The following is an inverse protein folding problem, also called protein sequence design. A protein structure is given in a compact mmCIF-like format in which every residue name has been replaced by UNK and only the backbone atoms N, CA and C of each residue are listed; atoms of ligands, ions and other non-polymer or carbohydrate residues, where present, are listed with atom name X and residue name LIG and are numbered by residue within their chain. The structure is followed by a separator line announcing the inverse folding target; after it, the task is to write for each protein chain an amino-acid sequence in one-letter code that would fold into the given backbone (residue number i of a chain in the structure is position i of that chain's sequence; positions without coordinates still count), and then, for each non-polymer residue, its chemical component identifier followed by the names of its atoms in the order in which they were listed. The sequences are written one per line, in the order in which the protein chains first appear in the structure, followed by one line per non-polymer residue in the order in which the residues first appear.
data_IF_506745441822
#
_entry.id   IF_506745441822
#
_cell.length_a   1.000
_cell.length_b   1.000
_cell.length_c   1.000
_cell.angle_alpha   90.00
_cell.angle_beta   90.00
_cell.angle_gamma   90.00
#
_symmetry.space_group_name_H-M   'P 1'
#
loop_
_entity.id
_entity.type
_entity.pdbx_description
1 polymer ?
#
# COMPACT_ATOMS: atom_id res chain seq x y z
N UNK A 1 5.64 -46.28 -0.29
CA UNK A 1 4.80 -45.57 0.54
C UNK A 1 5.40 -44.44 0.02
N UNK A 2 4.60 -43.32 -1.13
CA UNK A 2 4.66 -42.30 -1.74
C UNK A 2 3.80 -41.01 -1.79
N UNK A 3 3.85 -40.58 -0.72
CA UNK A 3 2.31 -39.45 -0.93
C UNK A 3 2.64 -38.70 -2.27
N UNK A 4 0.91 -38.98 -2.92
CA UNK A 4 0.97 -37.85 -3.90
C UNK A 4 0.73 -36.20 -3.82
N UNK A 5 1.13 -35.33 -3.52
CA UNK A 5 0.53 -33.77 -3.46
C UNK A 5 -0.69 -33.62 -4.11
N UNK A 6 -1.65 -33.60 -2.85
CA UNK A 6 -3.01 -33.13 -3.44
C UNK A 6 -3.16 -32.19 -4.21
N UNK A 7 -4.50 -32.33 -5.25
CA UNK A 7 -4.02 -30.87 -5.99
C UNK A 7 -4.79 -29.84 -6.05
N UNK A 8 -4.92 -28.90 -5.14
CA UNK A 8 -6.01 -28.20 -4.35
C UNK A 8 -5.43 -26.75 -4.22
N UNK A 9 -3.95 -26.68 -4.26
CA UNK A 9 -2.83 -25.60 -3.62
C UNK A 9 -2.50 -24.75 -4.65
N UNK A 10 -2.76 -24.62 -5.61
CA UNK A 10 -2.47 -23.67 -6.74
C UNK A 10 -3.28 -22.34 -6.23
N UNK A 11 -2.96 -21.51 -5.81
CA UNK A 11 -3.40 -20.19 -5.49
C UNK A 11 -3.64 -19.33 -6.88
N UNK A 12 -5.02 -19.01 -6.87
CA UNK A 12 -4.78 -17.51 -7.99
C UNK A 12 -5.18 -18.03 -9.17
N UNK A 13 -6.22 -19.29 -9.26
CA UNK A 13 -7.32 -20.03 -10.66
C UNK A 13 -8.43 -19.47 -9.57
N UNK A 14 -9.66 -18.81 -10.15
CA UNK A 14 -11.02 -18.44 -10.19
C UNK A 14 -11.93 -19.86 -10.47
N UNK A 15 -12.90 -20.30 -8.99
CA UNK A 15 -13.50 -20.97 -9.20
C UNK A 15 -14.41 -21.67 -10.26
N UNK A 16 -14.26 -21.06 -11.30
CA UNK A 16 -15.01 -20.95 -12.79
C UNK A 16 -13.91 -22.26 -13.70
N UNK A 17 -12.72 -22.33 -13.61
CA UNK A 17 -11.72 -22.92 -14.78
C UNK A 17 -11.42 -24.33 -13.79
N UNK A 18 -12.47 -25.38 -13.90
CA UNK A 18 -12.46 -26.71 -13.88
C UNK A 18 -11.84 -27.53 -14.96
N UNK A 19 -10.25 -27.81 -14.28
CA UNK A 19 -9.63 -28.61 -15.12
C UNK A 19 -9.66 -28.70 -16.95
N UNK A 20 -9.36 -28.58 -17.50
CA UNK A 20 -9.01 -28.35 -19.38
C UNK A 20 -9.32 -30.43 -19.48
N UNK A 21 -10.22 -29.88 -19.93
CA UNK A 21 -11.12 -31.70 -20.50
C UNK A 21 -11.62 -30.95 -21.97
N UNK A 22 -10.52 -31.63 -23.26
CA UNK A 22 -11.28 -31.36 -24.63
C UNK A 22 -10.52 -30.37 -25.52
N UNK A 23 -10.46 -30.38 -26.83
CA UNK A 23 -9.63 -29.85 -27.76
C UNK A 23 -9.89 -28.04 -27.60
N UNK A 24 -10.65 -28.35 -27.45
CA UNK A 24 -11.90 -26.54 -27.80
C UNK A 24 -11.44 -25.67 -26.60
N UNK A 25 -11.84 -26.32 -25.27
CA UNK A 25 -11.77 -25.33 -24.06
C UNK A 25 -9.96 -24.96 -24.19
N UNK A 26 -9.00 -25.41 -24.83
CA UNK A 26 -7.61 -25.58 -24.05
C UNK A 26 -7.59 -24.26 -25.16
N UNK A 27 -8.08 -24.01 -26.49
CA UNK A 27 -7.41 -22.69 -27.26
C UNK A 27 -8.33 -21.74 -26.61
N UNK A 28 -9.58 -21.56 -26.52
CA UNK A 28 -10.01 -20.52 -25.78
C UNK A 28 -9.02 -19.68 -24.37
N UNK A 29 -8.77 -20.76 -23.24
CA UNK A 29 -8.36 -20.70 -22.04
C UNK A 29 -6.55 -20.28 -22.53
N UNK A 30 -6.07 -20.90 -23.45
CA UNK A 30 -4.78 -20.31 -24.16
C UNK A 30 -4.54 -18.81 -24.67
N UNK A 31 -5.80 -18.59 -25.30
CA UNK A 31 -6.16 -17.10 -25.47
C UNK A 31 -5.83 -16.15 -24.48
N UNK A 32 -6.77 -16.74 -23.67
CA UNK A 32 -7.11 -15.78 -22.32
C UNK A 32 -5.67 -15.65 -21.77
N UNK A 33 -4.84 -16.57 -21.33
CA UNK A 33 -3.62 -16.75 -20.87
C UNK A 33 -2.58 -16.39 -21.60
N UNK A 34 -2.32 -16.05 -23.18
CA UNK A 34 -1.79 -15.41 -23.70
C UNK A 34 -1.65 -14.00 -23.61
N UNK A 35 -2.88 -13.70 -23.90
CA UNK A 35 -3.82 -12.37 -23.55
C UNK A 35 -3.29 -11.23 -22.08
N UNK A 36 -3.26 -12.30 -21.55
CA UNK A 36 -2.58 -11.95 -20.05
C UNK A 36 -1.61 -11.77 -19.84
N UNK A 37 -0.32 -12.92 -20.60
CA UNK A 37 0.63 -12.72 -20.55
C UNK A 37 1.43 -11.09 -21.90
N UNK A 38 0.78 -10.83 -22.59
CA UNK A 38 0.67 -9.61 -23.70
C UNK A 38 0.90 -8.77 -22.30
N UNK A 39 -0.38 -8.65 -22.26
CA UNK A 39 -0.41 -7.61 -21.21
C UNK A 39 0.19 -7.12 -19.94
N UNK A 40 0.87 -8.47 -19.13
CA UNK A 40 2.28 -8.23 -18.07
C UNK A 40 2.85 -7.69 -18.98
N UNK A 41 3.34 -8.35 -20.01
CA UNK A 41 4.78 -8.04 -20.95
C UNK A 41 4.32 -6.29 -20.99
N UNK A 42 3.51 -5.90 -22.00
CA UNK A 42 3.30 -4.31 -21.93
C UNK A 42 3.46 -3.25 -20.48
N UNK A 43 2.92 -4.13 -19.44
CA UNK A 43 2.62 -3.35 -18.26
C UNK A 43 4.38 -3.56 -17.77
N UNK A 44 5.28 -4.57 -17.95
CA UNK A 44 6.56 -4.28 -17.76
C UNK A 44 7.29 -3.36 -18.36
N UNK A 45 7.09 -3.18 -19.62
CA UNK A 45 7.43 -2.30 -20.38
C UNK A 45 7.06 -0.78 -20.09
N UNK A 46 5.65 -0.44 -19.75
CA UNK A 46 5.30 0.76 -19.30
C UNK A 46 5.90 1.61 -18.04
N UNK A 47 5.89 0.15 -17.41
CA UNK A 47 6.77 0.58 -16.04
C UNK A 47 7.68 1.13 -15.92
N UNK A 48 8.47 0.27 -16.56
CA UNK A 48 10.01 0.80 -17.34
C UNK A 48 10.27 2.42 -17.86
N UNK A 49 8.87 2.40 -18.44
CA UNK A 49 9.08 3.71 -19.17
C UNK A 49 8.40 4.87 -18.91
N UNK A 50 7.74 4.58 -17.79
CA UNK A 50 7.06 5.49 -16.78
C UNK A 50 7.47 5.80 -15.25
N UNK A 51 8.12 5.27 -15.17
CA UNK A 51 8.42 4.97 -13.62
C UNK A 51 7.23 4.67 -12.65
N UNK A 52 5.91 3.78 -13.93
CA UNK A 52 4.82 3.81 -12.82
C UNK A 52 4.57 2.06 -11.84
N UNK A 53 5.82 2.16 -10.83
CA UNK A 53 6.01 1.10 -10.02
C UNK A 53 4.97 1.17 -8.92
N UNK A 54 4.95 0.34 -8.00
CA UNK A 54 4.05 0.55 -7.00
C UNK A 54 4.63 1.77 -6.25
N UNK A 55 6.17 1.78 -5.98
CA UNK A 55 6.92 2.88 -5.29
C UNK A 55 6.42 3.98 -5.02
N UNK A 56 5.87 4.33 -6.72
CA UNK A 56 5.32 5.63 -7.44
C UNK A 56 4.37 5.59 -6.34
N UNK A 57 3.35 4.63 -6.75
CA UNK A 57 2.03 4.97 -6.09
C UNK A 57 1.69 5.33 -4.94
N UNK A 58 2.74 5.00 -3.69
CA UNK A 58 2.86 4.77 -2.11
C UNK A 58 3.15 6.32 -2.45
N UNK A 59 4.28 6.97 -2.94
CA UNK A 59 5.19 8.23 -3.05
C UNK A 59 3.70 9.06 -3.30
N UNK A 60 3.13 8.93 -4.47
CA UNK A 60 2.19 10.03 -5.08
C UNK A 60 0.69 10.06 -3.69
N UNK A 61 0.26 9.19 -3.40
CA UNK A 61 -0.25 8.61 -2.33
C UNK A 61 -0.27 9.24 -0.73
N UNK A 62 0.98 9.20 -0.30
CA UNK A 62 1.50 9.82 0.54
C UNK A 62 1.99 11.66 0.36
N UNK A 63 2.65 12.22 -0.68
CA UNK A 63 2.38 13.32 -1.41
C UNK A 63 1.21 13.92 -0.99
N UNK A 64 -0.27 13.50 -1.43
CA UNK A 64 -1.30 13.97 -1.07
C UNK A 64 -1.63 14.07 0.49
N UNK A 65 -1.01 13.00 1.35
CA UNK A 65 -1.22 13.70 2.94
C UNK A 65 -0.30 14.11 3.00
N UNK A 66 0.54 14.31 3.10
CA UNK A 66 1.51 15.81 2.90
C UNK A 66 0.94 17.03 2.51
N UNK A 67 0.31 17.34 1.31
CA UNK A 67 0.11 18.23 1.38
C UNK A 67 -0.77 18.85 1.81
N UNK A 68 -1.80 17.74 2.15
CA UNK A 68 -3.06 18.39 3.04
C UNK A 68 -2.64 18.73 4.73
N UNK A 69 -1.44 18.05 5.28
CA UNK A 69 -0.68 18.52 6.55
C UNK A 69 -0.21 19.54 6.43
N UNK A 70 0.23 20.59 5.25
CA UNK A 70 0.93 21.66 5.22
C UNK A 70 -0.35 22.80 5.14
N UNK A 71 -1.07 22.40 4.48
CA UNK A 71 -2.17 23.53 4.33
C UNK A 71 -2.88 23.58 6.13
N UNK A 72 -2.71 22.21 6.85
CA UNK A 72 -3.48 22.79 8.33
C UNK A 72 -2.12 23.77 8.91
N UNK A 73 -0.86 23.18 9.01
CA UNK A 73 0.16 24.18 9.09
C UNK A 73 0.47 25.33 9.24
N UNK A 74 0.10 25.62 8.12
CA UNK A 74 -0.08 27.04 7.60
C UNK A 74 -1.24 28.19 8.13
N UNK A 75 -2.50 27.56 8.75
CA UNK A 75 -3.25 28.12 9.26
C UNK A 75 -3.29 28.13 10.84
N UNK A 76 -2.32 27.42 11.49
CA UNK A 76 -2.45 27.56 12.70
C UNK A 76 -2.65 26.43 13.22
N UNK A 77 -2.93 26.69 14.51
CA UNK A 77 -3.58 25.22 15.23
C UNK A 77 -4.85 24.93 14.43
N UNK A 78 -5.17 23.13 14.13
CA UNK A 78 -5.90 23.04 13.40
C UNK A 78 -7.45 22.59 14.08
N UNK A 79 -8.82 23.21 13.89
CA UNK A 79 -9.41 22.80 14.61
C UNK A 79 -9.38 21.00 14.69
N UNK A 80 -10.71 20.29 15.33
CA UNK A 80 -11.09 18.76 15.28
C UNK A 80 -11.84 18.77 14.59
N UNK A 81 -12.62 19.40 13.82
CA UNK A 81 -13.44 19.58 12.61
C UNK A 81 -12.54 18.90 11.11
N UNK A 82 -11.35 20.19 11.04
CA UNK A 82 -10.13 20.29 9.85
C UNK A 82 -9.71 19.43 9.81
N UNK A 83 -8.94 18.18 11.28
CA UNK A 83 -8.13 17.47 11.14
C UNK A 83 -8.96 15.71 10.48
N UNK A 84 -10.46 16.31 10.07
CA UNK A 84 -10.91 14.67 9.92
C UNK A 84 -10.37 14.75 8.61
N UNK A 85 -10.92 15.41 7.73
CA UNK A 85 -9.85 15.16 5.99
C UNK A 85 -8.11 14.42 6.29
N UNK A 86 -7.63 15.03 6.95
CA UNK A 86 -6.31 14.35 7.43
C UNK A 86 -6.12 13.00 7.73
N UNK A 87 -7.14 12.46 8.46
CA UNK A 87 -7.23 11.39 9.40
C UNK A 87 -8.16 10.24 8.14
N UNK A 88 -8.72 10.70 7.46
CA UNK A 88 -9.38 10.21 6.55
C UNK A 88 -8.36 9.52 4.82
N UNK A 89 -7.57 10.89 4.86
CA UNK A 89 -6.41 10.62 3.77
C UNK A 89 -5.50 9.62 4.55
N UNK A 90 -4.58 9.81 5.37
CA UNK A 90 -3.87 8.92 6.30
C UNK A 90 -4.65 7.13 6.71
N UNK A 91 -5.93 7.05 6.58
CA UNK A 91 -6.43 5.86 7.04
C UNK A 91 -6.03 5.11 5.38
N UNK A 92 -6.80 6.11 4.26
CA UNK A 92 -6.67 4.97 2.90
C UNK A 92 -5.35 4.99 2.23
N UNK A 93 -4.68 5.83 2.72
CA UNK A 93 -3.12 5.21 2.50
C UNK A 93 -2.47 4.19 3.02
N UNK A 94 -2.89 4.65 4.58
CA UNK A 94 -2.32 3.38 5.54
C UNK A 94 -3.34 1.74 4.63
N UNK A 95 -4.87 2.02 4.45
CA UNK A 95 -4.79 0.63 4.03
C UNK A 95 -4.48 0.18 2.62
N UNK A 96 -4.08 1.65 1.71
CA UNK A 96 -3.52 0.95 0.38
C UNK A 96 -2.40 0.14 0.65
N UNK A 97 -1.41 0.94 1.33
CA UNK A 97 0.26 0.51 1.52
C UNK A 97 -0.08 -0.86 2.11
N UNK A 98 -1.26 -1.18 3.20
CA UNK A 98 -1.33 -2.13 3.72
C UNK A 98 -1.42 -3.39 2.59
N UNK A 99 -2.92 -3.51 1.94
CA UNK A 99 -2.93 -4.12 0.74
C UNK A 99 -2.47 -4.19 -0.32
N UNK A 100 -1.59 -3.58 -0.64
CA UNK A 100 -0.50 -3.79 -1.81
C UNK A 100 1.11 -4.18 -1.36
N UNK A 101 1.51 -3.39 -0.63
CA UNK A 101 3.22 -3.22 -0.03
C UNK A 101 3.29 -3.63 0.89
N UNK A 102 2.84 -3.57 2.03
CA UNK A 102 3.14 -4.90 2.85
C UNK A 102 2.63 -6.13 3.11
N UNK A 103 1.75 -6.57 2.77
CA UNK A 103 1.35 -8.01 2.56
C UNK A 103 2.29 -8.22 1.35
N UNK A 104 2.58 -7.80 0.28
CA UNK A 104 3.68 -8.50 -0.41
C UNK A 104 4.80 -8.56 -0.07
N UNK A 105 5.45 -7.89 1.24
CA UNK A 105 6.59 -7.78 1.47
C UNK A 105 6.82 -8.51 3.07
N UNK A 106 5.38 -8.74 3.67
CA UNK A 106 5.30 -9.72 4.68
C UNK A 106 6.04 -10.94 4.99
N UNK A 107 6.00 -12.01 3.69
CA UNK A 107 6.80 -13.13 3.77
C UNK A 107 8.66 -12.84 3.43
N UNK A 108 8.81 -11.49 3.12
CA UNK A 108 10.67 -11.34 3.51
C UNK A 108 11.44 -11.28 4.66
N UNK A 109 12.09 -12.04 5.23
CA UNK A 109 12.72 -12.01 5.95
C UNK A 109 14.10 -10.96 6.04
N UNK A 110 14.16 -11.26 7.17
CA UNK A 110 15.61 -9.52 7.58
C UNK A 110 14.84 -8.51 7.56
N UNK A 111 15.72 -7.37 6.79
CA UNK A 111 15.44 -6.29 7.14
C UNK A 111 14.44 -5.63 6.44
N UNK A 112 13.78 -6.39 5.33
CA UNK A 112 12.65 -5.87 4.85
C UNK A 112 11.15 -6.18 5.89
N UNK A 113 11.66 -7.17 6.30
CA UNK A 113 10.51 -7.74 7.54
C UNK A 113 10.11 -6.51 8.80
N UNK A 114 10.98 -6.01 9.13
CA UNK A 114 11.68 -5.02 10.37
C UNK A 114 10.72 -3.95 9.42
N UNK A 115 11.06 -3.37 8.17
CA UNK A 115 10.53 -2.06 8.00
C UNK A 115 8.98 -2.03 7.58
N UNK A 116 8.60 -3.45 7.18
CA UNK A 116 7.26 -3.46 7.24
C UNK A 116 6.49 -3.52 8.34
N UNK A 117 6.88 -4.13 9.98
CA UNK A 117 6.49 -3.93 10.58
C UNK A 117 6.41 -2.27 11.53
N UNK A 118 7.68 -2.11 11.63
CA UNK A 118 8.09 -0.89 11.85
C UNK A 118 6.70 0.16 10.99
N UNK A 119 6.94 0.28 9.82
CA UNK A 119 5.98 1.13 8.79
C UNK A 119 4.53 0.85 9.44
N UNK A 120 3.56 -0.18 9.37
CA UNK A 120 2.54 -0.54 10.07
C UNK A 120 2.53 0.30 11.46
N UNK A 121 3.13 -0.20 12.27
CA UNK A 121 2.88 0.06 13.82
C UNK A 121 3.12 1.47 13.74
N UNK A 122 3.90 2.12 12.83
CA UNK A 122 4.14 3.77 13.34
C UNK A 122 2.81 4.53 12.49
N UNK A 123 2.11 4.16 11.87
CA UNK A 123 0.90 4.02 10.74
C UNK A 123 -0.44 4.12 11.59
N UNK A 124 -0.20 2.58 12.32
CA UNK A 124 -1.21 2.79 13.09
C UNK A 124 -0.99 3.35 14.29
N UNK A 125 -0.32 3.91 15.06
CA UNK A 125 -0.54 4.40 16.18
C UNK A 125 -0.74 6.82 15.94
N UNK A 126 -0.43 6.55 14.87
CA UNK A 126 -0.27 8.12 13.54
C UNK A 126 -2.42 7.78 13.67
N UNK A 127 -2.64 7.27 13.54
CA UNK A 127 -4.35 6.93 12.98
C UNK A 127 -5.18 6.68 14.55
N UNK A 128 -4.08 6.58 15.56
CA UNK A 128 -5.25 6.36 16.70
C UNK A 128 -4.98 7.37 17.49
N UNK A 129 -3.68 8.64 16.89
CA UNK A 129 -3.66 9.74 18.06
C UNK A 129 -4.27 10.44 17.10
N UNK A 130 -4.68 10.94 15.75
CA UNK A 130 -5.38 11.75 15.00
C UNK A 130 -7.31 11.10 15.51
N UNK A 131 -7.46 10.14 15.32
CA UNK A 131 -8.42 9.60 16.28
C UNK A 131 -8.90 10.78 17.75
N UNK A 132 -8.14 9.93 18.42
CA UNK A 132 -7.90 11.06 20.03
C UNK A 132 -8.24 12.57 19.86
N UNK A 133 -6.97 12.91 18.69
CA UNK A 133 -7.04 14.97 18.50
C UNK A 133 -8.65 15.03 18.15
N UNK A 134 -9.20 13.70 17.18
CA UNK A 134 -10.64 14.63 16.63
C UNK A 134 -11.53 14.23 17.99
N UNK A 135 -12.02 13.58 18.67
CA UNK A 135 -13.22 12.66 19.17
C UNK A 135 -12.67 12.52 20.64
N UNK A 136 -11.21 12.86 21.38
CA UNK A 136 -11.17 12.85 22.72
C UNK A 136 -11.69 14.21 23.28
N UNK A 137 -10.88 13.71 24.79
CA UNK A 137 -11.43 15.11 25.69
C UNK A 137 -10.08 15.50 26.03
N UNK A 138 -8.99 16.35 25.30
CA UNK A 138 -7.90 16.66 25.28
C UNK A 138 -8.13 18.66 26.68
N UNK A 139 -7.54 18.87 27.26
CA UNK A 139 -7.20 20.09 27.85
C UNK A 139 -7.14 21.17 26.81
N UNK A 140 -7.69 22.31 26.70
CA UNK A 140 -7.63 23.32 25.51
C UNK A 140 -6.27 23.86 25.44
N UNK A 141 -5.50 24.03 26.81
CA UNK A 141 -4.08 24.43 26.94
C UNK A 141 -3.17 23.27 26.53
N UNK A 142 -3.54 22.04 26.10
CA UNK A 142 -2.36 20.79 25.45
C UNK A 142 -2.93 21.04 24.10
N UNK A 143 -3.93 20.81 23.56
CA UNK A 143 -4.72 20.86 22.04
C UNK A 143 -3.48 21.35 21.18
N UNK A 144 -2.84 22.52 21.32
CA UNK A 144 -2.48 22.96 20.10
C UNK A 144 -0.83 22.12 20.34
N UNK A 145 -0.62 22.10 20.79
CA UNK A 145 1.23 21.10 21.19
C UNK A 145 0.79 19.58 21.31
N UNK A 146 -0.37 18.95 20.79
CA UNK A 146 -0.06 17.66 21.01
C UNK A 146 -0.49 17.94 19.38
N UNK A 147 -1.88 18.51 18.78
CA UNK A 147 -1.90 18.31 17.34
C UNK A 147 -0.77 18.84 16.66
N UNK A 148 0.09 19.97 16.97
CA UNK A 148 1.13 20.07 16.26
C UNK A 148 2.60 18.53 16.50
N UNK A 149 2.45 18.60 17.31
CA UNK A 149 3.34 17.07 17.49
C UNK A 149 2.70 15.88 16.88
N UNK A 150 1.97 15.10 16.87
CA UNK A 150 0.96 14.55 15.99
C UNK A 150 1.05 14.74 14.51
N UNK A 151 0.81 16.24 13.76
CA UNK A 151 1.23 16.47 12.34
C UNK A 151 2.58 16.15 12.03
N UNK A 152 3.13 16.63 12.90
CA UNK A 152 5.05 16.54 12.63
C UNK A 152 5.44 15.14 12.61
N UNK A 153 4.99 13.97 13.62
CA UNK A 153 4.92 12.69 13.02
C UNK A 153 4.37 12.27 12.06
N UNK A 154 3.37 12.49 11.54
CA UNK A 154 2.64 12.09 10.37
C UNK A 154 3.85 12.50 9.06
N UNK A 155 4.77 13.88 9.00
CA UNK A 155 5.16 14.02 8.11
C UNK A 155 6.33 12.97 8.28
N UNK A 156 6.97 13.42 9.75
CA UNK A 156 7.91 12.11 9.34
C UNK A 156 8.23 10.61 8.98
N UNK A 157 6.49 10.31 9.48
CA UNK A 157 6.42 9.10 8.95
C UNK A 157 6.46 8.83 7.45
N UNK A 158 5.64 9.42 6.59
CA UNK A 158 5.67 9.74 4.92
C UNK A 158 7.23 10.08 4.26
N UNK A 159 8.09 10.76 5.22
CA UNK A 159 9.48 10.52 5.05
C UNK A 159 10.19 9.23 5.27
N UNK A 160 9.55 8.63 6.39
CA UNK A 160 9.80 6.96 6.61
C UNK A 160 9.69 6.08 5.83
N UNK A 161 8.58 5.88 4.95
CA UNK A 161 8.00 5.09 4.07
C UNK A 161 9.19 5.46 2.85
N UNK A 162 9.35 6.86 2.46
CA UNK A 162 10.17 6.99 1.45
C UNK A 162 12.10 6.55 1.64
N UNK A 163 12.90 6.59 2.98
CA UNK A 163 13.75 6.32 3.01
C UNK A 163 13.50 4.78 3.36
N UNK A 164 12.81 3.50 3.86
CA UNK A 164 12.38 2.74 4.57
C UNK A 164 11.36 1.91 3.27
N UNK A 165 10.36 1.90 3.47
CA UNK A 165 9.78 0.86 2.50
C UNK A 165 9.57 1.05 1.08
N UNK A 166 9.72 2.38 0.32
CA UNK A 166 9.84 2.38 -1.07
C UNK A 166 11.07 1.66 -1.46
N UNK A 167 12.39 2.09 -0.87
CA UNK A 167 13.54 1.04 -1.44
C UNK A 167 13.44 -0.32 -1.40
N UNK A 168 12.68 -0.67 -0.27
CA UNK A 168 11.94 -2.06 0.63
C UNK A 168 11.32 -2.94 -1.11
N UNK A 169 10.70 -1.85 -1.70
CA UNK A 169 9.35 -2.13 -2.92
C UNK A 169 10.56 -2.55 -3.62
N UNK A 170 11.27 -1.19 -4.62
CA UNK A 170 12.58 -1.12 -5.36
C UNK A 170 13.19 -2.78 -5.28
N UNK A 171 13.65 -3.00 -4.06
CA UNK A 171 14.59 -4.27 -4.23
C UNK A 171 13.75 -5.30 -4.15
N UNK A 172 13.27 -5.73 -3.47
CA UNK A 172 12.52 -7.03 -3.59
C UNK A 172 11.38 -7.57 -4.14
N UNK A 173 10.34 -6.81 -5.14
CA UNK A 173 9.07 -7.20 -5.90
C UNK A 173 9.67 -7.23 -7.10
N UNK A 174 9.91 -7.99 -8.26
CA UNK A 174 10.30 -8.02 -9.64
C UNK A 174 9.00 -6.60 -10.15
N UNK A 175 9.67 -6.46 -11.28
CA UNK A 175 9.34 -5.32 -12.14
C UNK A 175 7.98 -5.43 -12.42
N UNK A 176 7.48 -7.07 -12.72
CA UNK A 176 6.46 -6.94 -12.87
C UNK A 176 5.08 -7.49 -11.28
N UNK A 177 5.79 -7.71 -10.61
CA UNK A 177 4.74 -7.81 -9.40
C UNK A 177 4.58 -6.37 -8.77
N UNK A 178 5.05 -5.69 -9.03
CA UNK A 178 5.41 -4.19 -8.78
C UNK A 178 4.09 -3.02 -9.56
N UNK A 179 4.37 -3.63 -10.68
CA UNK A 179 3.09 -2.97 -11.76
C UNK A 179 1.93 -3.71 -11.39
N UNK A 180 1.91 -4.97 -10.96
CA UNK A 180 0.59 -5.49 -11.11
C UNK A 180 0.04 -4.66 -9.65
N UNK A 181 0.88 -4.84 -8.77
CA UNK A 181 0.33 -4.23 -7.26
C UNK A 181 0.03 -2.55 -7.40
N UNK A 182 0.99 -1.68 -8.07
CA UNK A 182 0.60 -0.47 -8.41
C UNK A 182 -0.82 0.27 -9.31
N UNK A 183 -1.79 -1.19 -9.68
CA UNK A 183 -2.83 -1.31 -10.80
C UNK A 183 -3.50 -1.68 -9.55
N UNK A 184 -3.32 -2.40 -8.44
CA UNK A 184 -4.31 -2.73 -7.45
C UNK A 184 -4.31 -1.62 -6.59
N UNK A 185 -3.54 -0.33 -6.48
CA UNK A 185 -3.43 0.39 -5.32
C UNK A 185 -4.84 1.18 -5.07
N UNK A 186 -5.40 1.19 -4.21
CA UNK A 186 -6.68 2.21 -4.32
C UNK A 186 -6.12 3.74 -4.25
N UNK A 187 -7.04 4.52 -5.24
CA UNK A 187 -7.13 5.45 -5.17
C UNK A 187 -7.60 6.81 -4.17
#
# INVERSE_FOLDING_TARGET
MSELLKPQDTAGVPAGHERISGPANVRAEAEFFDDRARADSHAVVEARTHHEGLSARVVASGAGVHTLLERLRHRGTPSRGELRPLADALARHCEATEVTARQALEGKHGETGAVVREDRAEGEELQRELAYLISGKLPEGTYPLTAGGTLSAIDQYVGHEQRGLVPAIDRELSPLESARLARAFPG
#
